data_IF_438924597160
#
_entry.id   IF_438924597160
#
_cell.length_a   1.000
_cell.length_b   1.000
_cell.length_c   1.000
_cell.angle_alpha   90.00
_cell.angle_beta   90.00
_cell.angle_gamma   90.00
#
_symmetry.space_group_name_H-M   'P 1'
#
loop_
_entity.id
_entity.type
_entity.pdbx_description
1 polymer ?
#
# COMPACT_ATOMS: atom_id res chain seq x y z
N UNK A 1 26.87 8.10 -14.10
CA UNK A 1 26.89 6.41 -15.14
C UNK A 1 25.58 5.76 -14.50
N UNK A 2 24.74 5.18 -15.37
CA UNK A 2 23.62 4.48 -15.22
C UNK A 2 23.89 3.37 -13.88
N UNK A 3 23.31 2.76 -13.05
CA UNK A 3 23.22 1.58 -12.33
C UNK A 3 21.79 0.34 -12.82
N UNK A 4 22.80 -0.59 -13.11
CA UNK A 4 21.53 -1.73 -13.34
C UNK A 4 20.75 -2.33 -12.24
N UNK A 5 19.26 -1.66 -12.56
CA UNK A 5 18.27 -2.19 -11.50
C UNK A 5 16.99 -3.44 -11.99
N UNK A 6 17.42 -4.29 -10.96
CA UNK A 6 16.56 -6.01 -10.89
C UNK A 6 14.94 -5.62 -10.57
N UNK A 7 13.78 -6.05 -11.13
CA UNK A 7 12.87 -5.71 -10.52
C UNK A 7 11.74 -6.67 -11.14
N UNK A 8 10.38 -6.75 -10.78
CA UNK A 8 9.45 -7.38 -11.11
C UNK A 8 8.39 -6.70 -12.36
N UNK A 9 8.12 -7.19 -13.62
CA UNK A 9 7.36 -6.58 -14.57
C UNK A 9 5.73 -6.19 -14.07
N UNK A 10 4.98 -5.35 -13.96
CA UNK A 10 4.15 -5.35 -13.89
C UNK A 10 3.23 -4.46 -14.95
N UNK A 11 3.52 -4.43 -16.11
CA UNK A 11 2.74 -4.20 -17.45
C UNK A 11 2.09 -5.05 -18.04
N UNK A 12 1.95 -6.34 -18.12
CA UNK A 12 0.65 -7.27 -18.21
C UNK A 12 -0.38 -8.06 -16.98
N UNK A 13 -1.37 -7.01 -16.57
CA UNK A 13 -2.22 -7.25 -15.81
C UNK A 13 -3.11 -8.75 -16.15
N UNK A 14 -3.27 -9.68 -15.18
CA UNK A 14 -4.38 -10.54 -15.12
C UNK A 14 -5.99 -9.26 -15.11
N UNK A 15 -7.01 -9.68 -15.25
CA UNK A 15 -8.67 -8.70 -15.67
C UNK A 15 -8.86 -8.28 -13.95
N UNK A 16 -8.73 -9.54 -12.69
CA UNK A 16 -8.26 -8.80 -11.28
C UNK A 16 -7.41 -7.83 -10.67
N UNK A 17 -6.56 -7.55 -11.69
CA UNK A 17 -5.26 -7.04 -10.72
C UNK A 17 -4.99 -5.51 -10.69
N UNK A 18 -6.39 -4.73 -11.09
CA UNK A 18 -6.20 -3.44 -10.84
C UNK A 18 -6.93 -3.07 -9.70
N UNK A 19 -7.12 -3.57 -9.06
CA UNK A 19 -7.05 -3.55 -7.33
C UNK A 19 -5.89 -2.87 -7.06
N UNK A 20 -5.60 -1.71 -6.04
CA UNK A 20 -4.47 -1.37 -5.13
C UNK A 20 -3.67 -2.32 -4.25
N UNK A 21 -2.80 -2.58 -4.44
CA UNK A 21 -2.26 -3.67 -3.13
C UNK A 21 -1.01 -3.14 -2.82
N UNK A 22 -0.55 -3.87 -1.95
CA UNK A 22 0.86 -3.67 -0.87
C UNK A 22 1.74 -4.78 -0.95
N UNK A 23 1.33 -6.04 -2.10
CA UNK A 23 2.12 -6.94 -2.23
C UNK A 23 3.56 -6.50 -2.66
N UNK A 24 3.78 -5.54 -3.83
CA UNK A 24 5.35 -5.33 -4.40
C UNK A 24 5.80 -4.61 -3.13
N UNK A 25 5.28 -3.45 -2.03
CA UNK A 25 5.94 -3.04 -0.98
C UNK A 25 6.17 -4.10 -0.21
N UNK A 26 5.66 -4.97 0.11
CA UNK A 26 5.92 -6.16 1.03
C UNK A 26 6.60 -6.72 0.61
N UNK A 27 6.63 -7.31 -0.48
CA UNK A 27 7.81 -8.25 -1.09
C UNK A 27 9.52 -7.62 -1.09
N UNK A 28 9.07 -6.66 -1.80
CA UNK A 28 11.02 -5.73 -1.74
C UNK A 28 11.02 -5.41 -0.22
N UNK A 29 10.32 -4.76 0.35
CA UNK A 29 10.71 -4.64 2.07
C UNK A 29 11.65 -5.67 2.25
N UNK A 30 10.95 -6.99 2.03
CA UNK A 30 11.34 -8.12 2.80
C UNK A 30 11.96 -8.56 2.03
N UNK A 31 12.61 -8.27 0.94
CA UNK A 31 13.96 -8.43 -0.13
C UNK A 31 15.01 -7.73 0.01
N UNK A 32 14.71 -6.27 0.87
CA UNK A 32 15.64 -5.21 1.23
C UNK A 32 16.64 -5.93 2.42
N UNK A 33 16.13 -6.98 3.17
CA UNK A 33 16.64 -7.25 4.01
C UNK A 33 15.97 -6.75 5.49
N UNK A 34 14.68 -6.16 5.25
CA UNK A 34 13.69 -5.47 6.47
C UNK A 34 15.08 -4.25 6.59
N UNK A 35 15.12 -3.90 6.39
CA UNK A 35 16.39 -2.71 6.85
C UNK A 35 15.48 -1.25 6.45
N UNK A 36 15.62 -0.16 7.60
CA UNK A 36 15.17 0.90 8.31
C UNK A 36 15.82 1.82 6.79
N UNK A 37 16.55 1.89 6.19
CA UNK A 37 16.97 2.57 4.76
C UNK A 37 16.05 2.84 3.95
N UNK A 38 15.09 1.09 3.90
CA UNK A 38 14.12 1.22 2.83
C UNK A 38 12.96 2.53 2.95
N UNK A 39 12.77 2.51 3.88
CA UNK A 39 11.74 3.33 4.34
C UNK A 39 12.63 5.47 4.54
N UNK A 40 13.52 5.57 4.18
CA UNK A 40 14.60 6.58 3.88
C UNK A 40 14.20 7.75 4.13
N UNK A 41 12.56 8.31 4.26
CA UNK A 41 12.04 9.15 4.24
C UNK A 41 10.61 9.12 5.04
N UNK A 42 10.40 8.54 5.83
CA UNK A 42 9.56 8.44 7.15
C UNK A 42 7.77 9.53 6.96
N UNK A 43 8.36 11.01 7.43
CA UNK A 43 7.57 11.77 7.42
C UNK A 43 7.01 11.61 5.66
N UNK A 44 7.33 11.73 4.80
CA UNK A 44 6.73 11.42 3.25
C UNK A 44 5.80 10.41 2.99
N UNK A 45 6.45 9.25 4.02
CA UNK A 45 5.97 7.91 3.84
C UNK A 45 4.51 7.84 4.54
N UNK A 46 4.37 8.61 5.53
CA UNK A 46 2.97 9.16 6.54
C UNK A 46 2.31 10.07 5.71
N UNK A 47 2.54 11.03 5.17
CA UNK A 47 1.77 12.10 4.46
C UNK A 47 1.07 11.07 3.32
N UNK A 48 1.79 10.36 2.93
CA UNK A 48 1.18 9.14 1.56
C UNK A 48 -0.02 8.24 1.96
N UNK A 49 0.17 7.88 3.03
CA UNK A 49 -0.63 6.85 4.11
C UNK A 49 -2.04 7.25 4.59
N UNK A 50 -1.83 8.80 5.18
CA UNK A 50 -2.18 9.69 6.04
C UNK A 50 -2.40 9.52 7.33
N UNK A 51 -1.46 8.69 7.75
CA UNK A 51 -0.90 8.23 9.14
C UNK A 51 0.36 7.13 9.43
N UNK A 52 0.72 7.02 10.39
CA UNK A 52 1.61 6.27 10.67
C UNK A 52 1.21 4.85 10.82
N UNK A 53 0.21 4.19 10.67
CA UNK A 53 0.04 2.77 11.10
C UNK A 53 0.31 2.27 9.66
N UNK A 54 -0.15 2.00 8.62
CA UNK A 54 0.45 1.05 7.92
C UNK A 54 1.45 0.94 7.89
N UNK A 55 2.89 1.90 8.08
CA UNK A 55 4.30 1.60 8.46
C UNK A 55 4.32 0.79 9.73
N UNK A 56 3.97 0.76 10.52
CA UNK A 56 4.14 0.26 12.06
C UNK A 56 3.10 -1.61 11.47
N UNK A 57 2.39 -1.69 11.22
CA UNK A 57 1.77 -3.01 10.70
C UNK A 57 3.26 -3.36 9.47
N UNK A 58 3.42 -2.88 8.79
CA UNK A 58 4.21 -3.88 8.36
C UNK A 58 5.54 -3.52 8.96
N UNK A 59 5.95 -2.90 9.84
CA UNK A 59 6.73 -3.60 10.42
C UNK A 59 7.03 -4.30 11.59
N UNK A 60 5.78 -4.74 11.64
CA UNK A 60 4.98 -5.61 12.62
C UNK A 60 4.75 -7.11 12.12
N UNK A 61 5.08 -6.92 10.89
CA UNK A 61 4.68 -7.99 9.57
C UNK A 61 3.66 -8.94 9.55
N UNK A 62 2.55 -7.70 9.82
CA UNK A 62 1.16 -7.94 9.43
C UNK A 62 1.05 -8.56 7.98
N UNK A 63 -0.21 -9.21 7.69
CA UNK A 63 -0.20 -9.70 6.26
C UNK A 63 -1.01 -8.50 5.59
N UNK A 64 -0.66 -8.36 3.76
CA UNK A 64 -1.45 -7.13 3.26
C UNK A 64 -3.59 -7.14 3.55
N UNK A 65 -3.95 -9.01 3.21
CA UNK A 65 -5.53 -8.70 3.85
C UNK A 65 -5.48 -8.05 5.13
N UNK A 66 -4.63 -8.26 5.93
CA UNK A 66 -5.19 -7.92 7.48
C UNK A 66 -4.71 -6.37 7.52
N UNK A 67 -4.36 -5.95 7.05
CA UNK A 67 -3.60 -4.67 6.79
C UNK A 67 -5.27 -3.54 6.45
N UNK A 68 -5.60 -4.13 5.23
CA UNK A 68 -6.44 -3.75 4.50
C UNK A 68 -7.61 -4.16 5.21
N UNK A 69 -7.80 -5.35 6.10
CA UNK A 69 -9.38 -5.13 6.50
C UNK A 69 -9.20 -4.34 7.69
N UNK A 70 -8.50 -3.66 8.74
CA UNK A 70 -7.95 -2.64 9.32
C UNK A 70 -8.83 -1.49 8.52
N UNK A 71 -8.84 -1.27 7.52
CA UNK A 71 -9.13 0.28 6.64
C UNK A 71 -11.00 0.09 6.50
N UNK A 72 -11.40 -1.34 6.55
CA UNK A 72 -13.13 -2.05 6.07
C UNK A 72 -13.47 -0.85 6.97
N UNK A 73 -13.84 -0.45 8.21
CA UNK A 73 -14.48 0.18 8.59
C UNK A 73 -14.73 1.49 8.29
N UNK A 74 -13.86 2.78 7.96
CA UNK A 74 -13.51 3.65 7.37
C UNK A 74 -14.16 3.76 6.24
N UNK A 75 -13.83 3.00 5.51
CA UNK A 75 -14.08 2.53 3.89
C UNK A 75 -15.58 2.61 3.68
N UNK A 76 -16.22 1.75 4.73
CA UNK A 76 -17.74 1.51 4.33
C UNK A 76 -18.28 2.90 4.91
N UNK A 77 -17.69 3.60 6.31
CA UNK A 77 -18.19 4.92 6.73
C UNK A 77 -18.10 5.80 5.25
N UNK A 78 -17.07 6.12 4.35
CA UNK A 78 -16.64 6.52 3.58
C UNK A 78 -18.00 6.36 2.34
N UNK A 79 -17.88 5.13 1.78
CA UNK A 79 -19.09 4.79 1.20
C UNK A 79 -19.77 5.66 1.11
N UNK A 80 -20.93 5.18 2.58
CA UNK A 80 -22.38 5.78 2.89
C UNK A 80 -22.04 7.16 2.56
N UNK A 81 -20.93 8.02 2.96
CA UNK A 81 -20.88 9.28 2.69
C UNK A 81 -20.96 9.92 1.30
N UNK A 82 -20.46 9.12 0.67
CA UNK A 82 -19.59 9.42 -0.94
C UNK A 82 -21.23 9.59 -1.93
N UNK A 83 -21.93 8.41 -1.29
CA UNK A 83 -23.38 8.21 -2.14
C UNK A 83 -24.26 9.29 -2.22
N UNK A 84 -24.37 10.73 -1.13
CA UNK A 84 -24.63 11.80 -1.09
C UNK A 84 -24.27 12.79 -2.94
N UNK A 85 -23.10 12.26 -2.47
CA UNK A 85 -22.42 12.87 -3.79
C UNK A 85 -22.25 12.88 -5.53
N UNK A 86 -22.84 11.25 -5.33
CA UNK A 86 -22.64 10.41 -6.74
C UNK A 86 -23.61 11.46 -7.87
N UNK A 87 -22.68 11.73 -8.86
CA UNK A 87 -23.54 12.38 -10.07
C UNK A 87 -24.31 11.24 -11.19
N UNK A 88 -23.62 9.86 -11.02
CA UNK A 88 -22.97 8.96 -11.45
C UNK A 88 -23.35 7.47 -10.94
N UNK A 89 -24.78 6.82 -11.04
CA UNK A 89 -25.25 5.80 -10.85
C UNK A 89 -24.14 4.66 -10.35
#
# INVERSE_FOLDING_TARGET
>A
MGETCFGKDFREPGAEEHRFSLEPLLDFYRKSGESDEFFSRLQWFHLLTGDDQVLLQIKEGVSEPDIRASWAEELAEYRSLRAKYLLYP
#
